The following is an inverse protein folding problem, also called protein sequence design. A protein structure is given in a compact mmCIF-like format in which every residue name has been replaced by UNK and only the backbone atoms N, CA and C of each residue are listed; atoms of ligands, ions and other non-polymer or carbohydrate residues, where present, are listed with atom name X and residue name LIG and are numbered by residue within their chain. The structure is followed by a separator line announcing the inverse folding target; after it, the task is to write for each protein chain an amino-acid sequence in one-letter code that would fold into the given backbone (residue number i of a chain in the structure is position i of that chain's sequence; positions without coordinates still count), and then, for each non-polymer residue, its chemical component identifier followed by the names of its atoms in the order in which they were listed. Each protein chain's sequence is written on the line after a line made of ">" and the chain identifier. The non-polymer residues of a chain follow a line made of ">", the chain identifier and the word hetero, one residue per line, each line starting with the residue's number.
data_IF_463983051211
#
_entry.id   IF_463983051211
#
_cell.length_a   1.000
_cell.length_b   1.000
_cell.length_c   1.000
_cell.angle_alpha   90.00
_cell.angle_beta   90.00
_cell.angle_gamma   90.00
#
_symmetry.space_group_name_H-M   'P 1'
#
loop_
_entity.id
_entity.type
_entity.pdbx_description
1 polymer ?
#
# COMPACT_ATOMS: atom_id res chain seq x y z
N UNK A 1 -6.55 9.17 13.66
CA UNK A 1 -6.41 8.81 12.00
C UNK A 1 -6.54 7.47 12.21
N UNK A 2 -7.71 7.03 11.49
CA UNK A 2 -7.92 5.28 10.80
C UNK A 2 -6.55 5.08 9.58
N UNK A 3 -6.51 3.86 9.15
CA UNK A 3 -6.10 3.57 7.97
C UNK A 3 -6.96 4.21 6.84
N UNK A 4 -8.26 4.11 7.20
CA UNK A 4 -8.92 4.57 6.23
C UNK A 4 -9.64 6.15 6.00
N UNK A 5 -8.85 7.11 6.73
CA UNK A 5 -8.87 8.72 7.15
C UNK A 5 -7.67 8.62 6.19
N UNK A 6 -6.36 8.13 6.69
CA UNK A 6 -5.25 8.58 6.08
C UNK A 6 -5.57 8.26 4.76
N UNK A 7 -5.72 7.16 3.76
CA UNK A 7 -6.39 6.73 2.70
C UNK A 7 -6.68 7.55 1.63
N UNK A 8 -8.14 8.45 2.37
CA UNK A 8 -9.00 9.48 2.16
C UNK A 8 -7.99 11.14 1.68
N UNK A 9 -7.05 11.14 2.94
CA UNK A 9 -6.77 12.31 2.78
C UNK A 9 -5.35 11.70 1.71
N UNK A 10 -4.58 11.07 1.56
CA UNK A 10 -3.70 9.96 0.53
C UNK A 10 -3.95 9.31 -0.38
N UNK A 11 -4.56 9.50 -1.26
CA UNK A 11 -4.96 8.54 -1.95
C UNK A 11 -4.60 7.60 -2.76
N UNK A 12 -2.72 7.95 -3.32
CA UNK A 12 -2.27 7.44 -3.90
C UNK A 12 -0.78 7.79 -3.18
N UNK A 13 -0.08 6.42 -3.59
CA UNK A 13 1.51 6.55 -2.92
C UNK A 13 2.58 6.40 -4.67
N UNK A 14 3.69 7.14 -4.54
CA UNK A 14 4.55 6.74 -5.54
C UNK A 14 4.95 5.16 -5.28
N UNK A 15 5.20 4.84 -6.08
CA UNK A 15 6.24 3.28 -6.49
C UNK A 15 7.08 3.15 -5.12
N UNK A 16 7.74 4.02 -5.18
CA UNK A 16 8.66 3.96 -4.13
C UNK A 16 8.61 4.20 -2.56
N UNK A 17 7.19 5.14 -2.51
CA UNK A 17 6.92 4.76 -1.05
C UNK A 17 5.93 4.01 -0.55
N UNK A 18 5.16 2.78 -1.51
CA UNK A 18 4.76 2.17 -1.71
C UNK A 18 5.47 0.80 -1.61
N UNK A 19 6.36 0.46 -1.72
CA UNK A 19 7.59 -0.52 -1.71
C UNK A 19 8.18 -0.51 -0.31
N UNK A 20 8.22 1.41 0.05
CA UNK A 20 8.85 1.01 1.27
C UNK A 20 7.97 0.73 2.83
N UNK A 21 6.77 1.25 2.00
CA UNK A 21 5.69 0.78 3.17
C UNK A 21 5.27 -0.67 3.64
N UNK A 22 5.46 -1.21 2.06
CA UNK A 22 5.51 -3.04 2.53
C UNK A 22 6.96 -3.74 3.19
N UNK A 23 8.00 -3.13 2.97
CA UNK A 23 9.47 -3.68 2.88
C UNK A 23 9.07 -3.07 4.77
N UNK A 24 8.61 -2.21 5.21
CA UNK A 24 8.84 -1.74 6.63
C UNK A 24 7.90 -2.95 7.31
N UNK A 25 6.32 -3.69 6.54
CA UNK A 25 5.48 -4.65 7.25
C UNK A 25 5.97 -5.88 7.16
N UNK A 26 7.44 -5.81 6.81
CA UNK A 26 7.93 -7.24 6.63
C UNK A 26 7.64 -8.19 5.46
N UNK A 27 7.04 -7.85 4.21
CA UNK A 27 6.35 -8.12 2.80
C UNK A 27 7.03 -8.20 1.73
N UNK A 28 7.43 -8.82 1.06
CA UNK A 28 7.53 -8.63 0.06
C UNK A 28 7.01 -7.45 -1.54
N UNK A 29 7.90 -6.52 -1.71
CA UNK A 29 7.29 -5.99 -2.72
C UNK A 29 6.50 -6.80 -3.69
N UNK A 30 7.17 -7.20 -4.45
CA UNK A 30 7.55 -8.33 -5.84
C UNK A 30 5.75 -8.82 -5.54
N UNK A 31 5.75 -9.82 -4.55
CA UNK A 31 4.42 -10.23 -3.90
C UNK A 31 3.09 -9.58 -3.85
N UNK A 32 3.18 -8.11 -3.16
CA UNK A 32 2.43 -6.77 -3.31
C UNK A 32 2.18 -6.75 -4.54
N UNK A 33 2.97 -6.44 -5.48
CA UNK A 33 3.03 -5.75 -6.94
C UNK A 33 1.99 -7.15 -7.36
N UNK A 34 2.44 -8.38 -7.59
CA UNK A 34 1.42 -9.48 -8.32
C UNK A 34 -0.01 -9.66 -7.71
N UNK A 35 -0.17 -9.25 -6.80
CA UNK A 35 -1.44 -9.44 -6.31
C UNK A 35 -2.10 -8.10 -6.42
N UNK A 36 -1.68 -7.08 -6.51
CA UNK A 36 -2.40 -5.73 -6.60
C UNK A 36 -2.37 -5.54 -7.98
N UNK A 37 -1.70 -5.55 -8.34
CA UNK A 37 -0.74 -5.15 -10.04
C UNK A 37 -0.98 -3.37 -10.08
N UNK A 38 -1.77 -2.82 -11.08
CA UNK A 38 -1.94 -1.56 -10.77
C UNK A 38 -2.45 -0.66 -9.65
N UNK A 39 -3.19 -1.62 -8.64
CA UNK A 39 -3.66 -0.65 -7.33
C UNK A 39 -2.27 -0.60 -6.22
N UNK A 40 -1.39 -1.31 -6.68
CA UNK A 40 0.11 -1.20 -5.81
C UNK A 40 -0.02 0.12 -5.03
N UNK A 41 -0.13 1.17 -5.55
CA UNK A 41 -0.08 2.69 -5.59
C UNK A 41 -1.20 2.95 -5.07
N UNK A 42 -2.47 2.41 -5.18
CA UNK A 42 -3.71 2.70 -4.44
C UNK A 42 -3.59 2.84 -2.73
N UNK A 43 -3.53 3.92 -2.02
CA UNK A 43 -3.22 3.56 -0.91
C UNK A 43 -4.22 2.99 0.22
N UNK A 44 -5.27 2.91 -0.46
CA UNK A 44 -6.31 2.23 0.37
C UNK A 44 -6.22 0.44 0.09
N UNK A 45 -5.92 0.08 -1.09
CA UNK A 45 -5.94 -0.94 -1.75
C UNK A 45 -4.19 -1.95 -0.79
N UNK A 46 -3.35 -1.10 -1.10
CA UNK A 46 -2.29 -1.46 -0.46
C UNK A 46 -2.52 -1.43 1.08
N UNK A 47 -3.07 -0.74 1.69
CA UNK A 47 -3.00 -0.51 3.67
C UNK A 47 -4.03 -1.99 3.12
N UNK A 48 -5.32 -2.35 2.76
CA UNK A 48 -6.25 -3.18 2.50
C UNK A 48 -5.33 -4.89 2.39
N UNK A 49 -4.48 -4.79 1.35
CA UNK A 49 -3.74 -5.81 1.59
C UNK A 49 -2.85 -6.79 2.79
N UNK A 50 -2.26 -4.84 3.19
CA UNK A 50 -1.55 -5.12 4.69
C UNK A 50 -2.46 -5.42 6.01
N UNK A 51 -3.17 -5.62 5.78
CA UNK A 51 -5.03 -6.14 6.88
C UNK A 51 -4.81 -4.62 7.69
N UNK A 52 -5.28 -3.37 6.79
CA UNK A 52 -5.36 -2.54 8.04
C UNK A 52 -6.92 -1.65 7.51
#
# INVERSE_FOLDING_TARGET
>A
MTSREFAEDHPSLSEAEAERLVLAHGHDPAEARDDLGAAFTTTADLLGWLGY
#
